data_IF_485522069006
#
_entry.id   IF_485522069006
#
_cell.length_a   1.000
_cell.length_b   1.000
_cell.length_c   1.000
_cell.angle_alpha   90.00
_cell.angle_beta   90.00
_cell.angle_gamma   90.00
#
_symmetry.space_group_name_H-M   'P 1'
#
loop_
_entity.id
_entity.type
_entity.pdbx_description
1 polymer ?
#
# COMPACT_ATOMS: atom_id res chain seq x y z
N UNK A 1 -27.14 17.75 -2.17
CA UNK A 1 -26.56 17.76 -3.91
C UNK A 1 -25.75 17.17 -3.92
N UNK A 2 -24.80 16.23 -3.81
CA UNK A 2 -23.60 16.02 -4.28
C UNK A 2 -23.88 14.19 -4.77
N UNK A 3 -24.86 13.70 -4.98
CA UNK A 3 -24.91 12.43 -5.53
C UNK A 3 -24.58 12.41 -6.90
N UNK A 4 -24.52 13.73 -7.72
CA UNK A 4 -23.84 13.61 -9.20
C UNK A 4 -22.58 13.79 -9.21
N UNK A 5 -21.56 14.18 -8.08
CA UNK A 5 -20.15 13.77 -8.34
C UNK A 5 -19.79 12.04 -8.88
N UNK A 6 -20.45 11.34 -10.05
CA UNK A 6 -20.35 10.70 -10.89
C UNK A 6 -18.82 10.24 -10.43
N UNK A 7 -18.78 9.09 -10.05
CA UNK A 7 -17.46 8.09 -9.78
C UNK A 7 -17.05 7.57 -10.86
N UNK A 8 -17.22 7.78 -11.83
CA UNK A 8 -17.05 7.91 -13.13
C UNK A 8 -15.86 9.21 -13.64
N UNK A 9 -16.19 10.60 -13.08
CA UNK A 9 -14.76 11.54 -12.72
C UNK A 9 -13.83 11.24 -12.67
N UNK A 10 -13.59 10.54 -11.16
CA UNK A 10 -12.57 10.05 -10.03
C UNK A 10 -11.81 8.90 -10.87
N UNK A 11 -12.47 7.74 -11.83
CA UNK A 11 -11.88 7.04 -12.39
C UNK A 11 -11.51 7.36 -13.83
N UNK A 12 -11.57 8.32 -14.62
CA UNK A 12 -10.97 9.10 -15.76
C UNK A 12 -10.04 10.07 -14.97
N UNK A 13 -9.86 10.65 -13.68
CA UNK A 13 -8.62 11.68 -12.96
C UNK A 13 -7.67 10.16 -13.06
N UNK A 14 -8.08 9.05 -12.56
CA UNK A 14 -7.10 8.12 -12.10
C UNK A 14 -6.36 7.60 -13.85
N UNK A 15 -7.13 7.33 -14.37
CA UNK A 15 -6.76 7.22 -15.64
C UNK A 15 -5.50 8.03 -15.94
N UNK A 16 -5.84 9.41 -15.91
CA UNK A 16 -4.87 10.50 -16.58
C UNK A 16 -3.38 10.03 -15.76
N UNK A 17 -3.76 10.11 -14.23
CA UNK A 17 -2.57 10.18 -13.49
C UNK A 17 -1.70 8.68 -13.39
N UNK A 18 -2.72 7.59 -14.02
CA UNK A 18 -1.72 6.61 -14.34
C UNK A 18 -1.18 6.45 -15.54
N UNK A 19 -1.69 7.41 -16.85
CA UNK A 19 -0.88 7.83 -17.84
C UNK A 19 0.46 8.88 -17.49
N UNK A 20 0.31 9.28 -17.03
CA UNK A 20 1.39 10.29 -16.68
C UNK A 20 2.79 9.80 -15.48
N UNK A 21 2.17 9.08 -14.73
CA UNK A 21 2.82 8.49 -13.45
C UNK A 21 3.00 6.91 -13.80
N UNK A 22 2.47 6.54 -14.56
CA UNK A 22 2.89 4.56 -15.00
C UNK A 22 1.99 4.12 -13.69
N UNK A 23 1.52 2.83 -14.27
CA UNK A 23 1.38 2.22 -13.66
C UNK A 23 1.73 1.76 -12.03
N UNK A 24 3.28 1.23 -12.65
CA UNK A 24 3.80 1.23 -10.79
C UNK A 24 4.66 2.49 -10.09
N UNK A 25 4.27 3.28 -10.78
CA UNK A 25 4.80 4.79 -9.52
C UNK A 25 3.73 5.18 -8.65
N UNK A 26 2.23 4.63 -8.89
CA UNK A 26 1.09 5.02 -8.02
C UNK A 26 1.21 3.98 -6.19
N UNK A 27 1.27 2.37 -7.05
CA UNK A 27 1.55 1.74 -5.88
C UNK A 27 2.72 2.15 -5.23
N UNK A 28 4.01 2.31 -5.88
CA UNK A 28 4.88 2.65 -4.61
C UNK A 28 5.02 4.18 -4.26
N UNK A 29 4.28 4.73 -4.29
CA UNK A 29 4.00 6.18 -3.80
C UNK A 29 2.77 5.88 -2.22
N UNK A 30 1.98 5.19 -2.50
CA UNK A 30 1.09 4.60 -1.77
C UNK A 30 1.52 3.68 -0.81
N UNK A 31 2.66 3.10 -1.26
CA UNK A 31 3.66 2.25 0.06
C UNK A 31 3.80 3.33 0.90
N UNK A 32 4.67 4.20 0.50
CA UNK A 32 5.75 4.92 0.90
C UNK A 32 4.95 5.99 1.66
N UNK A 33 4.04 6.64 1.55
CA UNK A 33 2.89 7.26 2.31
C UNK A 33 2.40 6.37 3.51
N UNK A 34 1.70 5.21 2.56
CA UNK A 34 0.96 3.98 3.75
C UNK A 34 1.91 4.31 5.32
N UNK A 35 3.26 3.95 4.80
CA UNK A 35 4.78 3.86 6.22
C UNK A 35 4.50 4.54 6.72
N UNK A 36 4.44 6.27 6.25
CA UNK A 36 4.94 7.57 7.03
C UNK A 36 3.24 7.40 8.04
N UNK A 37 2.72 7.40 7.25
CA UNK A 37 1.03 7.99 7.97
C UNK A 37 1.16 6.31 9.43
N UNK A 38 1.54 5.15 9.08
CA UNK A 38 1.85 4.26 9.95
C UNK A 38 2.16 4.47 11.24
N UNK A 39 3.44 4.73 10.72
CA UNK A 39 4.66 5.53 12.17
C UNK A 39 4.07 6.75 12.18
N UNK A 40 3.31 7.71 11.85
CA UNK A 40 2.86 8.88 12.42
C UNK A 40 2.02 8.49 13.60
N UNK A 41 1.02 7.46 12.84
CA UNK A 41 -0.29 6.71 13.62
C UNK A 41 0.31 5.96 14.82
N UNK A 42 1.23 5.24 15.26
CA UNK A 42 1.43 5.00 15.94
C UNK A 42 2.40 5.90 17.24
N UNK A 43 3.04 6.39 16.80
CA UNK A 43 3.83 7.49 17.57
C UNK A 43 2.68 8.45 18.36
N UNK A 44 1.71 8.64 17.90
CA UNK A 44 0.31 10.09 18.34
C UNK A 44 -0.57 9.37 18.76
N UNK A 45 -0.47 7.74 19.02
CA UNK A 45 -2.01 7.16 18.76
C UNK A 45 -1.56 7.24 21.07
N UNK A 46 -0.22 6.93 21.30
CA UNK A 46 -0.21 6.50 22.69
C UNK A 46 -0.97 7.77 23.47
N UNK A 47 -0.81 8.96 22.95
CA UNK A 47 -1.88 9.97 23.69
C UNK A 47 -3.10 10.54 23.56
N UNK A 48 -3.57 9.51 22.64
CA UNK A 48 -5.22 9.34 22.19
C UNK A 48 -5.90 8.58 22.55
N UNK A 49 -5.54 7.28 22.26
CA UNK A 49 -6.27 5.98 22.55
C UNK A 49 -5.97 4.83 23.29
N UNK A 50 -6.43 4.91 24.86
CA UNK A 50 -6.23 4.01 25.72
C UNK A 50 -7.65 2.79 25.52
N UNK A 51 -8.16 2.93 23.74
CA UNK A 51 -9.01 1.98 22.88
C UNK A 51 -9.15 2.11 21.69
N UNK A 52 -8.53 1.32 21.10
CA UNK A 52 -8.95 0.60 19.70
C UNK A 52 -7.83 0.14 18.84
N UNK A 53 -8.38 -1.86 19.00
CA UNK A 53 -7.00 -2.27 18.40
C UNK A 53 -7.53 -2.81 16.98
N UNK A 54 -6.68 -2.95 16.62
CA UNK A 54 -6.25 -3.90 14.62
C UNK A 54 -7.07 -3.10 13.51
N UNK A 55 -6.49 -3.11 12.41
CA UNK A 55 -5.98 -4.02 11.96
C UNK A 55 -5.00 -4.88 11.44
N UNK A 56 -4.81 -5.81 11.57
CA UNK A 56 -3.72 -7.00 11.30
C UNK A 56 -3.98 -7.13 10.20
N UNK A 57 -2.37 -7.31 8.90
CA UNK A 57 -2.18 -8.15 7.91
C UNK A 57 -3.07 -7.99 6.67
N UNK A 58 -2.70 -8.23 5.23
CA UNK A 58 -1.27 -9.20 4.95
C UNK A 58 0.00 -8.55 4.23
N UNK A 59 0.54 -8.90 3.96
CA UNK A 59 1.73 -8.95 3.28
C UNK A 59 1.55 -9.90 2.47
N UNK A 60 1.89 -9.17 1.34
CA UNK A 60 1.73 -10.27 -0.16
C UNK A 60 3.32 -10.58 0.07
N UNK A 61 3.75 -11.99 0.92
CA UNK A 61 4.57 -12.56 0.70
C UNK A 61 5.62 -12.87 -0.45
N UNK A 62 6.95 -12.40 -0.56
CA UNK A 62 7.90 -12.18 -2.14
C UNK A 62 7.72 -13.98 -1.78
N UNK A 63 7.56 -14.62 -3.37
CA UNK A 63 7.74 -16.21 -3.47
C UNK A 63 9.30 -15.92 -2.80
N UNK A 64 10.03 -16.54 -1.62
CA UNK A 64 10.31 -17.38 -1.44
C UNK A 64 10.57 -18.67 -2.30
N UNK A 65 11.09 -18.80 -3.34
CA UNK A 65 11.39 -19.71 -4.56
C UNK A 65 13.16 -20.19 -3.82
N UNK A 66 11.82 -21.54 -3.10
CA UNK A 66 13.07 -22.92 -3.33
C UNK A 66 13.90 -23.38 -4.46
N UNK A 67 15.13 -22.38 -4.70
CA UNK A 67 15.96 -23.14 -5.54
C UNK A 67 17.15 -23.93 -4.72
N UNK A 68 17.10 -25.35 -4.78
CA UNK A 68 17.10 -25.87 -3.93
C UNK A 68 18.88 -26.09 -3.99
N UNK A 69 19.84 -26.59 -2.75
CA UNK A 69 21.05 -27.07 -2.63
C UNK A 69 21.64 -27.97 -4.16
N UNK A 70 22.08 -27.77 -4.68
CA UNK A 70 22.74 -28.70 -5.84
C UNK A 70 24.44 -28.04 -5.95
N UNK A 71 25.33 -28.68 -4.61
CA UNK A 71 25.60 -29.70 -5.13
C UNK A 71 26.19 -30.05 -6.59
N UNK A 72 27.53 -29.83 -6.82
CA UNK A 72 28.27 -29.54 -8.08
C UNK A 72 29.74 -29.31 -7.48
N UNK A 73 29.99 -30.00 -6.78
CA UNK A 73 31.24 -29.84 -6.69
C UNK A 73 32.06 -31.11 -6.20
N UNK A 74 32.28 -31.60 -7.55
CA UNK A 74 33.11 -32.88 -7.26
C UNK A 74 33.30 -33.28 -9.21
#
# INVERSE_FOLDING_TARGET
MFANLNGWHALIIVAIILLLFGAPKIPALAKSLGQSMRIFKNEVKPELSGRDEAPEAPAPAAPTGPSAPAASER
#
